data_IF_001488185844
#
_entry.id   IF_001488185844
#
_cell.length_a   1.000
_cell.length_b   1.000
_cell.length_c   1.000
_cell.angle_alpha   90.00
_cell.angle_beta   90.00
_cell.angle_gamma   90.00
#
_symmetry.space_group_name_H-M   'P 1'
#
loop_
_entity.id
_entity.type
_entity.pdbx_description
1 polymer ?
#
# COMPACT_ATOMS: atom_id res chain seq x y z
N UNK A 1 -17.45 -43.47 -24.20
CA UNK A 1 -17.31 -42.50 -23.52
C UNK A 1 -16.92 -41.18 -24.10
N UNK A 2 -17.98 -40.37 -24.68
CA UNK A 2 -18.10 -39.51 -25.92
C UNK A 2 -17.48 -38.11 -25.70
N UNK A 3 -16.57 -37.63 -26.49
CA UNK A 3 -15.57 -36.88 -27.30
C UNK A 3 -16.26 -35.14 -26.69
N UNK A 4 -15.93 -34.24 -26.24
CA UNK A 4 -15.90 -32.91 -27.11
C UNK A 4 -15.94 -31.68 -26.18
N UNK A 5 -14.71 -31.21 -26.86
CA UNK A 5 -14.92 -29.45 -26.75
C UNK A 5 -13.64 -28.45 -25.80
N UNK A 6 -13.03 -28.38 -26.69
CA UNK A 6 -12.19 -26.88 -26.26
C UNK A 6 -13.19 -25.91 -26.17
N UNK A 7 -13.04 -25.05 -25.35
CA UNK A 7 -13.45 -23.52 -25.37
C UNK A 7 -12.10 -22.74 -24.14
N UNK A 8 -11.84 -22.28 -25.19
CA UNK A 8 -10.29 -20.85 -24.80
C UNK A 8 -11.87 -19.56 -24.87
N UNK A 9 -11.85 -19.39 -23.49
CA UNK A 9 -12.19 -17.90 -23.36
C UNK A 9 -11.31 -16.79 -23.34
N UNK A 10 -10.33 -16.34 -24.68
CA UNK A 10 -9.55 -15.31 -24.60
C UNK A 10 -10.44 -13.87 -23.67
N UNK A 11 -9.26 -13.54 -22.89
CA UNK A 11 -9.41 -11.91 -23.07
C UNK A 11 -10.51 -10.95 -22.56
N UNK A 12 -10.87 -10.20 -21.72
CA UNK A 12 -10.87 -9.03 -22.42
C UNK A 12 -11.40 -8.07 -20.61
N UNK A 13 -10.71 -7.31 -20.16
CA UNK A 13 -11.01 -5.83 -19.52
C UNK A 13 -10.41 -5.95 -17.67
N UNK A 14 -9.57 -5.33 -17.76
CA UNK A 14 -9.45 -4.31 -17.06
C UNK A 14 -8.78 -4.15 -15.57
N UNK A 15 -7.75 -3.62 -15.07
CA UNK A 15 -7.22 -3.56 -13.55
C UNK A 15 -6.51 -4.45 -12.57
N UNK A 16 -5.25 -4.80 -12.89
CA UNK A 16 -4.92 -5.29 -11.97
C UNK A 16 -4.89 -4.71 -10.22
N UNK A 17 -5.76 -4.09 -10.03
CA UNK A 17 -6.04 -3.94 -7.97
C UNK A 17 -4.97 -5.02 -7.88
N UNK A 18 -3.79 -5.17 -7.44
CA UNK A 18 -3.02 -5.63 -6.71
C UNK A 18 -2.81 -4.79 -5.37
N UNK A 19 -3.49 -4.00 -5.22
CA UNK A 19 -3.49 -3.88 -3.25
C UNK A 19 -4.01 -5.37 -2.55
N UNK A 20 -3.18 -5.99 -2.12
CA UNK A 20 -3.15 -7.12 -1.18
C UNK A 20 -4.76 -6.85 -0.14
N UNK A 21 -5.24 -7.35 -0.47
CA UNK A 21 -6.56 -7.37 0.61
C UNK A 21 -5.65 -7.35 2.00
N UNK A 22 -5.92 -6.50 2.93
CA UNK A 22 -5.71 -6.50 4.38
C UNK A 22 -6.57 -8.11 4.57
N UNK A 23 -6.13 -8.85 5.21
CA UNK A 23 -6.85 -9.78 5.41
C UNK A 23 -8.33 -9.64 6.37
N UNK A 24 -9.28 -10.22 5.80
CA UNK A 24 -10.50 -10.01 6.56
C UNK A 24 -11.49 -10.28 7.76
N UNK A 25 -9.84 -10.31 8.54
CA UNK A 25 -10.14 -10.19 10.27
C UNK A 25 -10.50 -8.93 10.89
N UNK A 26 -10.85 -7.42 10.13
CA UNK A 26 -11.38 -6.48 11.17
C UNK A 26 -12.91 -6.33 10.18
N UNK A 27 -13.74 -7.02 9.94
CA UNK A 27 -15.36 -6.91 9.23
C UNK A 27 -16.02 -7.11 11.31
N UNK A 28 -15.80 -7.16 12.19
CA UNK A 28 -16.18 -7.62 13.44
C UNK A 28 -16.44 -5.76 14.14
N UNK A 29 -17.30 -5.19 13.61
CA UNK A 29 -18.25 -4.54 14.46
C UNK A 29 -18.37 -2.93 14.55
N UNK A 30 -18.65 -2.47 14.11
CA UNK A 30 -20.03 -0.96 14.24
C UNK A 30 -20.92 -0.67 13.00
N UNK A 31 -22.20 -0.86 13.00
CA UNK A 31 -22.81 -0.76 12.94
C UNK A 31 -23.25 0.60 13.99
N UNK A 32 -23.54 1.54 13.55
CA UNK A 32 -24.17 2.83 13.87
C UNK A 32 -23.87 4.08 12.95
N UNK A 33 -24.93 4.55 12.68
CA UNK A 33 -24.96 5.60 11.26
C UNK A 33 -24.10 7.05 11.77
N UNK A 34 -22.80 6.80 11.71
CA UNK A 34 -21.89 8.16 11.49
C UNK A 34 -22.05 8.76 10.21
N UNK A 35 -22.15 9.99 10.68
CA UNK A 35 -22.54 10.39 9.31
C UNK A 35 -20.97 10.93 8.36
N UNK A 36 -20.58 9.73 7.70
CA UNK A 36 -19.35 9.35 6.78
C UNK A 36 -18.52 10.69 6.45
N UNK A 37 -20.11 11.80 6.11
CA UNK A 37 -19.07 13.31 5.28
C UNK A 37 -18.74 14.07 6.74
N UNK A 38 -18.99 13.77 7.86
CA UNK A 38 -18.31 14.65 8.76
C UNK A 38 -17.03 14.15 9.19
N UNK A 39 -17.07 13.15 8.77
CA UNK A 39 -15.69 12.30 9.34
C UNK A 39 -14.44 13.08 8.15
N UNK A 40 -14.80 13.69 6.70
CA UNK A 40 -13.88 13.44 5.72
C UNK A 40 -13.31 15.12 5.98
N UNK A 41 -13.42 16.43 7.11
CA UNK A 41 -12.72 17.17 7.07
C UNK A 41 -11.20 16.78 7.63
N UNK A 42 -10.74 17.53 7.03
CA UNK A 42 -8.71 17.63 7.18
C UNK A 42 -8.52 17.44 8.96
N UNK A 43 -9.11 18.33 9.38
CA UNK A 43 -9.46 18.81 10.90
C UNK A 43 -9.86 17.79 11.73
N UNK A 44 -10.45 16.65 11.08
CA UNK A 44 -11.15 15.69 12.14
C UNK A 44 -10.86 14.30 12.26
N UNK A 45 -9.69 14.06 11.37
CA UNK A 45 -8.40 12.69 11.05
C UNK A 45 -7.95 12.96 11.78
N UNK A 46 -7.20 13.44 12.47
CA UNK A 46 -6.05 13.02 13.48
C UNK A 46 -7.09 13.13 14.95
N UNK A 47 -8.38 13.95 15.25
CA UNK A 47 -9.19 13.07 16.42
C UNK A 47 -9.80 11.70 15.89
N UNK A 48 -10.12 11.53 15.02
CA UNK A 48 -11.48 9.97 15.04
C UNK A 48 -9.63 9.29 15.20
N UNK A 49 -8.36 9.43 14.37
CA UNK A 49 -7.19 8.45 15.08
C UNK A 49 -7.04 8.23 16.31
N UNK A 50 -6.73 9.34 16.64
CA UNK A 50 -6.35 9.12 18.18
C UNK A 50 -7.68 8.49 19.10
N UNK A 51 -8.58 8.49 18.82
CA UNK A 51 -10.08 8.15 19.54
C UNK A 51 -10.17 6.93 19.12
N UNK A 52 -9.92 6.06 17.56
CA UNK A 52 -9.80 4.39 17.57
C UNK A 52 -8.34 4.33 18.31
N UNK A 53 -7.48 4.75 18.04
CA UNK A 53 -6.15 4.35 18.74
C UNK A 53 -6.26 4.12 20.25
N UNK A 54 -6.46 5.12 20.97
CA UNK A 54 -7.09 5.10 22.68
C UNK A 54 -7.77 3.60 22.92
N UNK A 55 -8.92 3.59 21.86
CA UNK A 55 -10.19 2.10 22.31
C UNK A 55 -9.10 1.01 22.02
N UNK A 56 -8.46 1.17 21.20
CA UNK A 56 -7.87 -0.43 20.48
C UNK A 56 -6.76 -0.60 22.14
N UNK A 57 -5.79 0.23 22.08
CA UNK A 57 -5.25 0.66 23.16
C UNK A 57 -5.40 -0.31 24.43
N UNK A 58 -6.56 0.24 24.78
CA UNK A 58 -7.95 -0.50 26.27
C UNK A 58 -7.93 -1.68 25.90
N UNK A 59 -8.65 -1.93 24.64
CA UNK A 59 -9.07 -3.17 24.23
C UNK A 59 -8.37 -4.66 24.26
N UNK A 60 -6.91 -4.03 23.60
CA UNK A 60 -6.17 -5.06 23.30
C UNK A 60 -4.95 -5.26 24.67
N UNK A 61 -5.03 -4.16 25.79
CA UNK A 61 -4.52 -4.21 27.08
C UNK A 61 -2.71 -3.90 26.95
N UNK A 62 -2.61 -2.81 25.62
CA UNK A 62 -1.14 -2.52 25.21
C UNK A 62 -0.93 -0.95 25.14
N UNK A 63 -0.85 -0.57 26.12
CA UNK A 63 -0.46 0.53 26.36
C UNK A 63 0.58 1.65 25.06
N UNK A 64 1.74 0.38 24.38
CA UNK A 64 2.34 0.85 23.60
C UNK A 64 1.97 1.73 22.41
N UNK A 65 0.80 0.65 22.42
CA UNK A 65 -0.31 1.83 20.91
C UNK A 65 -0.51 2.99 20.87
N UNK A 66 -0.61 3.77 21.59
CA UNK A 66 -0.32 5.10 22.18
C UNK A 66 0.54 5.59 21.87
N UNK A 67 1.81 5.22 21.59
CA UNK A 67 2.99 5.91 21.10
C UNK A 67 3.08 6.25 19.55
N UNK A 68 2.39 5.39 18.70
CA UNK A 68 1.89 4.91 17.11
C UNK A 68 1.59 6.37 16.58
N UNK A 69 2.29 6.73 15.88
CA UNK A 69 1.51 8.18 15.32
C UNK A 69 1.14 8.07 14.02
N UNK A 70 0.08 9.00 13.60
CA UNK A 70 -0.48 8.57 12.21
C UNK A 70 0.56 8.33 11.09
N UNK A 71 1.68 9.49 11.11
CA UNK A 71 2.93 9.33 10.24
C UNK A 71 3.22 8.31 10.24
N UNK A 72 3.22 7.65 10.68
CA UNK A 72 4.38 6.27 11.04
C UNK A 72 4.33 5.46 10.14
N UNK A 73 2.65 4.73 9.91
CA UNK A 73 2.45 4.15 8.91
C UNK A 73 2.80 4.75 7.72
N UNK A 74 2.63 6.03 7.58
CA UNK A 74 3.45 6.62 5.93
C UNK A 74 4.76 6.25 5.86
N UNK A 75 5.26 6.35 6.88
CA UNK A 75 6.84 6.14 7.09
C UNK A 75 7.22 4.53 6.63
N UNK A 76 6.37 4.20 7.43
CA UNK A 76 6.15 2.49 7.51
C UNK A 76 5.85 1.93 6.01
N UNK A 77 4.74 2.44 5.27
CA UNK A 77 4.63 2.37 3.78
C UNK A 77 5.71 3.00 2.84
N UNK A 78 6.27 3.58 3.17
CA UNK A 78 7.38 4.59 2.30
C UNK A 78 9.02 3.71 2.65
N UNK A 79 8.98 3.22 3.36
CA UNK A 79 9.74 2.31 3.46
C UNK A 79 10.37 1.03 3.17
N UNK A 80 8.91 -0.22 3.11
CA UNK A 80 8.56 -1.50 2.76
C UNK A 80 8.58 -0.99 1.39
N UNK A 81 7.83 0.04 0.55
CA UNK A 81 7.89 0.25 -0.64
C UNK A 81 8.90 0.31 -1.50
N UNK A 82 9.94 0.67 -1.06
CA UNK A 82 11.22 1.14 -1.54
C UNK A 82 11.93 0.26 -1.25
N UNK A 83 12.01 -0.62 -0.09
CA UNK A 83 12.20 -1.80 0.06
C UNK A 83 12.11 -2.97 -1.05
N UNK A 84 11.02 -3.18 -1.58
CA UNK A 84 10.57 -4.44 -2.26
C UNK A 84 11.12 -3.70 -3.94
N UNK A 85 11.00 -2.52 -3.81
CA UNK A 85 10.80 -2.06 -5.25
C UNK A 85 12.19 -1.50 -5.71
N UNK A 86 12.95 -1.11 -5.24
CA UNK A 86 13.94 0.32 -5.27
C UNK A 86 13.93 0.72 -5.82
N UNK A 87 13.31 1.55 -6.51
CA UNK A 87 12.65 2.51 -6.99
C UNK A 87 12.08 4.15 -6.07
N UNK A 88 13.08 5.15 -6.17
CA UNK A 88 12.73 6.03 -5.81
C UNK A 88 12.10 7.08 -6.21
N UNK A 89 11.68 7.04 -7.48
CA UNK A 89 10.12 7.46 -7.90
C UNK A 89 8.91 7.07 -8.26
N UNK A 90 9.08 6.02 -7.82
CA UNK A 90 8.02 4.82 -7.88
C UNK A 90 7.26 5.70 -6.05
N UNK A 91 8.69 5.61 -5.20
CA UNK A 91 7.76 5.79 -3.55
C UNK A 91 7.64 7.47 -4.11
N UNK A 92 8.00 8.30 -4.49
CA UNK A 92 7.80 9.80 -4.75
C UNK A 92 6.25 9.70 -5.37
N UNK A 93 5.61 9.86 -6.22
CA UNK A 93 4.90 9.36 -7.07
C UNK A 93 3.80 8.81 -6.28
N UNK A 94 3.72 7.62 -5.42
CA UNK A 94 2.80 7.46 -4.84
C UNK A 94 2.73 7.79 -3.14
N UNK A 95 3.49 8.54 -2.61
CA UNK A 95 3.48 9.19 -1.28
C UNK A 95 2.93 10.93 -1.86
N UNK A 96 3.31 11.18 -3.34
CA UNK A 96 2.65 12.16 -3.39
C UNK A 96 3.66 13.71 -3.17
N UNK A 97 4.28 13.62 -3.22
CA UNK A 97 5.94 14.17 -2.96
C UNK A 97 5.89 15.37 -3.61
N UNK A 98 6.13 16.65 -3.36
CA UNK A 98 6.05 17.48 -4.85
C UNK A 98 7.67 17.49 -5.07
N UNK A 99 8.79 17.98 -4.36
CA UNK A 99 10.36 17.51 -3.96
C UNK A 99 10.60 15.94 -3.64
N UNK A 100 11.68 15.56 -4.40
CA UNK A 100 12.43 14.45 -4.45
C UNK A 100 13.38 14.58 -2.81
N UNK A 101 13.59 15.24 -2.58
CA UNK A 101 14.65 15.39 -1.42
C UNK A 101 13.61 15.15 0.14
N UNK A 102 12.34 15.10 0.14
CA UNK A 102 11.47 15.00 1.30
C UNK A 102 11.46 12.78 1.00
N UNK A 103 11.86 12.58 -0.06
CA UNK A 103 11.48 11.21 -0.29
C UNK A 103 13.21 10.23 -0.08
N UNK A 104 14.59 11.35 -0.12
CA UNK A 104 15.25 10.79 -0.06
C UNK A 104 15.72 9.92 1.34
N UNK A 105 15.26 10.45 2.10
CA UNK A 105 15.31 10.24 4.02
C UNK A 105 15.21 8.71 4.13
N UNK A 106 14.31 7.90 3.01
CA UNK A 106 13.37 6.63 3.08
C UNK A 106 15.36 5.54 2.17
N UNK A 107 16.21 6.52 2.24
CA UNK A 107 17.19 5.40 1.21
C UNK A 107 18.34 5.13 2.09
N UNK A 108 17.93 6.00 2.84
CA UNK A 108 19.77 5.70 4.08
C UNK A 108 18.92 4.88 5.00
N UNK A 109 18.02 4.29 5.16
CA UNK A 109 17.25 3.49 6.39
C UNK A 109 17.34 2.16 6.53
N UNK A 110 17.90 1.85 4.92
CA UNK A 110 17.59 0.40 4.46
C UNK A 110 19.11 -0.27 4.26
N UNK A 111 19.51 -1.21 5.43
CA UNK A 111 20.65 -2.03 4.62
C UNK A 111 20.67 -3.07 3.62
N UNK A 112 21.92 -2.60 2.47
CA UNK A 112 21.39 -3.42 1.57
C UNK A 112 21.73 -4.62 1.55
N UNK A 113 20.98 -5.35 2.30
CA UNK A 113 21.66 -6.60 2.33
C UNK A 113 20.40 -7.92 1.73
N UNK A 114 21.30 -8.19 0.52
CA UNK A 114 20.58 -10.00 -0.11
C UNK A 114 19.44 -10.01 -1.12
N UNK A 115 19.89 -10.08 -2.26
CA UNK A 115 19.68 -11.10 -3.15
C UNK A 115 17.99 -11.11 -3.74
N UNK A 116 17.19 -9.93 -3.42
CA UNK A 116 15.37 -10.11 -3.95
C UNK A 116 15.90 -9.60 -5.10
N UNK A 117 15.31 -10.06 -6.46
CA UNK A 117 15.31 -9.52 -7.87
C UNK A 117 13.85 -8.53 -7.88
N UNK A 118 13.96 -7.65 -8.38
CA UNK A 118 12.50 -7.29 -8.52
C UNK A 118 12.07 -7.06 -9.83
N UNK A 119 10.79 -8.21 -10.49
CA UNK A 119 10.48 -8.24 -11.66
C UNK A 119 9.72 -6.91 -11.56
N UNK A 120 9.43 -6.38 -12.86
CA UNK A 120 8.67 -5.23 -13.07
C UNK A 120 7.98 -5.66 -14.45
N UNK A 121 6.07 -5.23 -14.16
CA UNK A 121 5.54 -5.69 -15.28
C UNK A 121 5.34 -4.70 -16.01
N UNK A 122 5.51 -4.51 -17.62
CA UNK A 122 5.08 -3.63 -18.38
C UNK A 122 3.82 -2.70 -18.47
N UNK A 123 3.50 -1.55 -18.31
CA UNK A 123 2.31 -1.06 -18.86
C UNK A 123 2.08 -0.59 -20.19
N UNK A 124 3.24 -0.31 -21.21
CA UNK A 124 3.10 0.47 -21.95
C UNK A 124 4.38 -0.15 -23.26
N UNK A 125 4.16 -0.46 -24.51
CA UNK A 125 4.94 -0.91 -25.22
C UNK A 125 6.67 -0.03 -25.34
N UNK A 126 6.17 1.18 -24.37
CA UNK A 126 7.82 2.10 -24.88
C UNK A 126 8.68 1.48 -23.32
N UNK A 127 7.46 1.00 -22.37
CA UNK A 127 8.51 0.45 -21.26
C UNK A 127 8.56 -1.17 -21.38
N UNK A 128 7.86 -2.04 -21.98
CA UNK A 128 8.20 -3.34 -22.71
C UNK A 128 9.66 -3.34 -23.37
N UNK A 129 9.51 -2.65 -24.26
CA UNK A 129 11.36 -2.87 -24.67
C UNK A 129 12.19 -2.50 -24.16
N UNK A 130 12.33 -1.15 -23.72
CA UNK A 130 13.03 -0.64 -22.39
C UNK A 130 13.38 -2.00 -21.10
N UNK A 131 12.47 -2.85 -20.93
CA UNK A 131 12.45 -4.38 -20.13
C UNK A 131 13.44 -5.18 -20.78
N UNK A 132 13.07 -5.06 -22.25
CA UNK A 132 13.61 -6.56 -22.97
C UNK A 132 15.46 -5.64 -23.35
N UNK A 133 15.29 -4.38 -23.62
CA UNK A 133 16.84 -3.90 -24.32
C UNK A 133 17.67 -4.33 -22.67
N UNK A 134 17.33 -4.02 -21.21
CA UNK A 134 17.80 -4.17 -20.37
C UNK A 134 17.98 -5.47 -19.62
N UNK A 135 17.34 -6.38 -20.17
CA UNK A 135 17.12 -7.98 -19.88
C UNK A 135 18.20 -8.81 -20.16
#
# INVERSE_FOLDING_TARGET
MVNNGILLKEVQHGILKSVDPISDSLSVGAKSKIDLHACMHSNNYGKHYRLHRNKLAKRLHKPELRTIRLYDFRHYFATMLYSKTRDILLVKQQMGHRKIETTLIYTQLLNLNDDEWTCRTANNIKDATQLIENG
#
